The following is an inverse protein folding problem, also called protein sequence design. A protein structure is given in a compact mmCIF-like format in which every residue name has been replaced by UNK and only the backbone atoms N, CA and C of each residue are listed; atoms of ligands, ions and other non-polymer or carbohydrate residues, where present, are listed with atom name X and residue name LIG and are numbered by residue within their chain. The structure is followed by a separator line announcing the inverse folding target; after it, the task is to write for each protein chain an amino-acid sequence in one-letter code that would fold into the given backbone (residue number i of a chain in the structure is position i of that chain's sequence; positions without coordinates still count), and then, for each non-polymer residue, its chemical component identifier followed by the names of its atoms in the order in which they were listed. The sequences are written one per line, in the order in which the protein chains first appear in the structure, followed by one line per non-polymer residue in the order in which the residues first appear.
data_IF_071870200427
#
_entry.id   IF_071870200427
#
_cell.length_a   1.000
_cell.length_b   1.000
_cell.length_c   1.000
_cell.angle_alpha   90.00
_cell.angle_beta   90.00
_cell.angle_gamma   90.00
#
_symmetry.space_group_name_H-M   'P 1'
#
loop_
_entity.id
_entity.type
_entity.pdbx_description
1 polymer ?
#
# COMPACT_ATOMS: atom_id res chain seq x y z
N UNK A 1 17.41 -5.45 2.36
CA UNK A 1 17.67 -3.97 2.03
C UNK A 1 16.53 -3.42 1.57
N UNK A 2 16.02 -2.30 2.14
CA UNK A 2 14.87 -1.82 2.13
C UNK A 2 14.58 -0.62 0.50
N UNK A 3 14.19 -1.29 -0.20
CA UNK A 3 13.88 -1.47 -1.75
C UNK A 3 12.42 -0.07 -1.81
N UNK A 4 11.57 -0.51 -1.08
CA UNK A 4 10.13 0.38 -0.91
C UNK A 4 10.03 1.10 0.17
N UNK A 5 9.35 2.29 -0.06
CA UNK A 5 8.67 3.19 0.99
C UNK A 5 6.64 2.96 0.69
N UNK A 6 6.34 2.62 2.53
CA UNK A 6 5.25 2.57 2.06
C UNK A 6 4.38 4.05 2.58
N UNK A 7 2.85 4.42 2.32
CA UNK A 7 2.54 5.41 2.44
C UNK A 7 1.33 4.83 3.05
N UNK A 8 1.17 4.86 4.95
CA UNK A 8 -0.09 4.67 5.43
C UNK A 8 -1.24 5.15 4.86
N UNK A 9 -1.13 6.92 4.87
CA UNK A 9 -2.27 8.12 4.44
C UNK A 9 -3.01 7.22 2.90
N UNK A 10 -2.36 6.88 2.17
CA UNK A 10 -2.74 6.18 0.64
C UNK A 10 -2.85 4.68 0.34
N UNK A 11 -2.47 3.82 1.17
CA UNK A 11 -1.74 2.58 1.52
C UNK A 11 -0.91 2.28 0.27
N UNK A 12 -0.23 3.16 -0.67
CA UNK A 12 0.36 3.36 -1.50
C UNK A 12 2.28 3.09 -1.48
N UNK A 13 2.51 2.39 -2.54
CA UNK A 13 4.13 1.47 -2.03
C UNK A 13 4.74 2.35 -3.24
N UNK A 14 6.39 3.28 -2.95
CA UNK A 14 6.96 3.68 -3.73
C UNK A 14 7.98 3.46 -4.08
N UNK A 15 8.89 2.85 -4.75
CA UNK A 15 10.31 2.27 -5.39
C UNK A 15 11.10 3.50 -4.74
N UNK A 16 12.05 3.14 -4.07
CA UNK A 16 13.26 4.35 -3.38
C UNK A 16 14.02 4.19 -4.89
N UNK A 17 14.36 3.30 -5.51
CA UNK A 17 14.98 3.87 -7.02
C UNK A 17 14.90 4.54 -7.82
N UNK A 18 13.27 4.90 -7.14
CA UNK A 18 12.95 6.05 -8.51
C UNK A 18 11.77 7.76 -8.19
N UNK A 19 12.90 8.27 -6.95
CA UNK A 19 12.42 9.41 -6.50
C UNK A 19 12.24 10.27 -6.96
N UNK A 20 12.63 10.09 -8.27
CA UNK A 20 12.65 11.96 -9.46
C UNK A 20 11.38 11.83 -10.33
N UNK A 21 10.57 10.33 -9.89
CA UNK A 21 9.54 10.25 -10.88
C UNK A 21 8.30 10.65 -9.78
N UNK A 22 8.64 10.56 -8.40
CA UNK A 22 7.74 10.55 -7.42
C UNK A 22 7.86 11.98 -6.85
N UNK A 23 8.52 12.66 -7.15
CA UNK A 23 8.93 13.99 -6.79
C UNK A 23 8.06 14.65 -7.98
N UNK A 24 8.12 14.53 -9.32
CA UNK A 24 7.79 15.39 -10.20
C UNK A 24 6.30 15.20 -10.83
N UNK A 25 5.92 13.54 -9.92
CA UNK A 25 4.51 13.59 -9.70
C UNK A 25 3.94 14.40 -8.63
N UNK A 26 4.57 14.97 -7.41
CA UNK A 26 4.01 15.77 -6.56
C UNK A 26 3.54 14.31 -5.68
N UNK A 27 3.67 13.46 -5.79
CA UNK A 27 2.95 11.77 -5.06
C UNK A 27 4.18 11.27 -4.19
N UNK A 28 5.34 11.90 -3.48
CA UNK A 28 6.17 12.06 -2.67
C UNK A 28 6.03 12.52 -1.59
N UNK A 29 5.16 11.81 -0.54
CA UNK A 29 4.72 12.50 0.65
C UNK A 29 6.23 12.37 1.55
N UNK A 30 5.76 13.11 2.79
CA UNK A 30 7.21 13.34 4.07
C UNK A 30 6.76 12.20 5.00
N UNK A 31 5.80 11.38 5.01
CA UNK A 31 5.41 10.74 6.25
C UNK A 31 5.74 8.93 5.00
N UNK A 32 6.61 8.78 4.97
CA UNK A 32 6.84 7.52 4.61
C UNK A 32 7.34 6.41 5.10
N UNK A 33 7.09 5.38 5.21
CA UNK A 33 7.77 4.30 6.11
C UNK A 33 8.48 3.65 5.27
N UNK A 34 9.86 2.98 5.60
CA UNK A 34 10.82 2.13 4.79
C UNK A 34 9.76 0.49 5.23
N UNK A 35 9.69 0.25 3.77
CA UNK A 35 9.07 -1.00 3.61
C UNK A 35 10.16 -1.90 2.76
N UNK A 36 10.47 -3.31 3.18
CA UNK A 36 10.48 -4.44 1.76
C UNK A 36 10.03 -4.55 1.17
N UNK A 37 10.91 -5.49 -0.08
CA UNK A 37 10.60 -5.74 -1.07
C UNK A 37 9.83 -7.57 -0.63
N UNK A 38 10.04 -7.88 0.35
CA UNK A 38 9.13 -9.01 0.56
C UNK A 38 7.36 -8.36 1.17
N UNK A 39 7.57 -7.13 1.35
CA UNK A 39 6.13 -6.96 1.94
C UNK A 39 5.59 -6.45 0.74
N UNK A 40 6.06 -5.48 -0.17
CA UNK A 40 5.96 -5.02 -1.26
C UNK A 40 5.57 -6.98 -2.38
N UNK A 41 6.24 -7.41 -2.11
CA UNK A 41 5.07 -8.84 -2.87
C UNK A 41 4.12 -9.35 -2.02
N UNK A 42 4.65 -9.51 -0.91
CA UNK A 42 3.23 -9.98 -0.45
C UNK A 42 1.91 -9.38 -0.60
N UNK A 43 2.02 -7.72 -0.32
CA UNK A 43 0.87 -6.69 -0.67
C UNK A 43 0.47 -6.60 -1.79
N UNK A 44 1.17 -7.08 -2.69
CA UNK A 44 0.53 -6.69 -4.10
C UNK A 44 0.58 -8.11 -4.90
N UNK A 45 1.14 -9.21 -4.00
CA UNK A 45 0.37 -10.56 -4.88
C UNK A 45 -1.34 -10.50 -4.38
N UNK A 46 -1.17 -12.05 -4.02
CA UNK A 46 -2.67 -12.19 -4.03
C UNK A 46 -3.32 -12.24 -1.85
N UNK A 47 -4.11 -11.27 -2.58
CA UNK A 47 -4.72 -10.64 -1.05
C UNK A 47 -5.43 -12.07 -0.29
N UNK A 48 -5.49 -11.88 1.05
CA UNK A 48 -6.01 -13.19 1.86
C UNK A 48 -8.02 -13.00 1.53
N UNK A 49 -8.66 -14.14 1.63
CA UNK A 49 -9.80 -13.96 1.29
C UNK A 49 -11.01 -13.06 1.93
N UNK A 50 -11.48 -12.44 1.65
CA UNK A 50 -12.80 -10.96 2.29
C UNK A 50 -11.78 -9.79 3.09
N UNK A 51 -10.58 -9.71 2.59
CA UNK A 51 -9.42 -8.86 3.02
C UNK A 51 -8.94 -8.61 1.20
N UNK A 52 -8.49 -7.28 1.65
CA UNK A 52 -7.70 -5.61 1.04
C UNK A 52 -6.74 -5.32 1.30
N UNK A 53 -5.63 -4.60 0.59
CA UNK A 53 -4.61 -4.39 0.64
C UNK A 53 -5.13 -2.70 1.38
N UNK A 54 -4.69 -2.47 2.74
CA UNK A 54 -4.92 -1.14 3.36
C UNK A 54 -3.67 -1.28 4.11
N UNK A 55 -3.78 0.03 4.85
CA UNK A 55 -3.11 0.38 5.94
C UNK A 55 -3.31 0.37 7.39
N UNK A 56 -2.79 -0.46 8.15
CA UNK A 56 -2.58 -0.68 9.72
C UNK A 56 -1.52 0.53 10.02
N UNK A 57 -1.78 1.36 11.00
CA UNK A 57 -0.73 2.64 11.55
C UNK A 57 0.17 2.96 10.36
N UNK A 58 1.54 2.67 10.65
CA UNK A 58 2.17 3.15 9.40
C UNK A 58 2.61 1.78 8.88
N UNK A 59 2.11 0.77 8.71
CA UNK A 59 2.86 -0.23 8.12
C UNK A 59 1.35 -0.88 6.77
N UNK A 60 1.86 -1.53 5.99
CA UNK A 60 1.07 -2.47 5.14
C UNK A 60 0.14 -3.47 6.05
N UNK A 61 -0.97 -3.46 5.84
CA UNK A 61 -1.51 -4.73 6.50
C UNK A 61 -2.96 -5.28 5.45
N UNK A 62 -3.25 -6.29 5.98
CA UNK A 62 -4.63 -6.86 4.89
C UNK A 62 -5.58 -6.00 6.08
N UNK A 63 -6.38 -5.31 5.61
CA UNK A 63 -7.53 -4.69 6.31
C UNK A 63 -8.96 -5.46 5.65
N UNK A 64 -9.65 -5.83 6.81
CA UNK A 64 -10.92 -6.66 5.98
C UNK A 64 -11.54 -5.52 5.18
N UNK A 65 -11.97 -6.42 3.75
CA UNK A 65 -12.64 -5.54 2.74
C UNK A 65 -14.12 -4.90 3.58
N UNK A 66 -14.63 -3.56 3.41
CA UNK A 66 -16.19 -3.13 4.18
C UNK A 66 -16.90 -4.55 3.05
N UNK A 67 -17.66 -4.75 4.09
CA UNK A 67 -18.38 -6.15 3.65
C UNK A 67 -19.37 -5.27 2.61
N UNK A 68 -19.76 -6.40 1.50
CA UNK A 68 -20.23 -5.73 0.53
C UNK A 68 -21.02 -5.11 0.44
N UNK A 69 -21.35 -3.83 0.44
CA UNK A 69 -22.54 -2.83 0.68
C UNK A 69 -23.60 -3.57 -0.30
N UNK A 70 -24.66 -4.05 0.15
CA UNK A 70 -25.55 -4.73 -0.98
C UNK A 70 -26.14 -3.85 -2.24
N UNK A 71 -25.42 -3.02 -2.71
CA UNK A 71 -25.72 -2.13 -3.70
C UNK A 71 -25.20 -3.17 -4.91
N UNK A 72 -24.74 -3.72 -4.99
CA UNK A 72 -24.56 -4.78 -6.05
C UNK A 72 -25.27 -6.26 -5.90
N UNK A 73 -26.41 -6.28 -5.75
CA UNK A 73 -27.50 -6.66 -5.62
C UNK A 73 -28.74 -6.06 -6.29
N UNK A 74 -28.75 -5.57 -7.90
CA UNK A 74 -30.08 -5.41 -8.54
C UNK A 74 -30.35 -6.51 -9.81
#
# INVERSE_FOLDING_TARGET
MNTYKFRATTAGFYPVDMPDSYEQAGTLPTDLVDAIDETYTEFTGQPPKGKMRGSKGKRPAWVDSPPPTIEETR
#
